data_IF_287188236381
#
_entry.id   IF_287188236381
#
_cell.length_a   1.000
_cell.length_b   1.000
_cell.length_c   1.000
_cell.angle_alpha   90.00
_cell.angle_beta   90.00
_cell.angle_gamma   90.00
#
_symmetry.space_group_name_H-M   'P 1'
#
loop_
_entity.id
_entity.type
_entity.pdbx_description
1 polymer ?
#
# COMPACT_ATOMS: atom_id res chain seq x y z
N UNK A 1 -5.06 -19.05 2.27
CA UNK A 1 -5.93 -19.40 0.99
C UNK A 1 -6.44 -20.42 0.55
N UNK A 2 -7.93 -19.78 -0.23
CA UNK A 2 -8.14 -21.12 -0.62
C UNK A 2 -9.41 -20.75 -1.43
N UNK A 3 -9.21 -21.07 -3.02
CA UNK A 3 -10.87 -20.61 -3.73
C UNK A 3 -11.92 -22.01 -4.24
N UNK A 4 -12.82 -22.00 -3.71
CA UNK A 4 -13.89 -23.03 -4.08
C UNK A 4 -14.90 -22.37 -5.08
N UNK A 5 -15.73 -22.83 -5.82
CA UNK A 5 -17.10 -22.55 -6.48
C UNK A 5 -17.50 -21.65 -6.08
N UNK A 6 -17.96 -20.26 -6.54
CA UNK A 6 -18.99 -19.17 -6.20
C UNK A 6 -18.02 -18.29 -5.02
N UNK A 7 -17.22 -18.55 -4.19
CA UNK A 7 -15.94 -17.92 -3.20
C UNK A 7 -14.72 -18.48 -2.79
N UNK A 8 -13.88 -17.26 -2.45
CA UNK A 8 -12.64 -17.56 -2.09
C UNK A 8 -11.95 -16.48 -1.10
N UNK A 9 -11.29 -17.21 -0.20
CA UNK A 9 -11.36 -17.09 1.32
C UNK A 9 -9.64 -16.56 1.78
N UNK A 10 -9.12 -15.51 2.53
CA UNK A 10 -7.76 -15.85 3.24
C UNK A 10 -8.04 -15.76 4.95
N UNK A 11 -7.51 -16.37 5.28
CA UNK A 11 -7.90 -16.34 6.68
C UNK A 11 -6.13 -15.93 7.26
N UNK A 12 -5.95 -15.91 7.98
CA UNK A 12 -5.05 -15.45 8.82
C UNK A 12 -5.01 -15.55 10.22
N UNK A 13 -4.43 -16.69 10.75
CA UNK A 13 -4.10 -17.03 12.29
C UNK A 13 -2.55 -16.38 12.49
N UNK A 14 -1.94 -15.91 13.12
CA UNK A 14 -0.79 -15.44 13.80
C UNK A 14 -0.52 -16.27 15.27
N UNK A 15 0.62 -16.17 15.55
CA UNK A 15 1.94 -16.81 16.35
C UNK A 15 2.86 -16.03 16.81
N UNK A 16 3.62 -16.19 17.74
CA UNK A 16 4.47 -15.31 17.91
C UNK A 16 5.98 -15.84 17.80
N UNK A 17 6.01 -17.05 17.15
CA UNK A 17 7.00 -17.47 16.23
C UNK A 17 7.29 -18.17 15.15
N UNK A 18 8.28 -18.27 14.08
CA UNK A 18 8.19 -19.34 13.17
C UNK A 18 8.29 -20.76 13.16
N UNK A 19 9.17 -21.08 14.53
CA UNK A 19 8.76 -22.28 14.93
C UNK A 19 7.33 -22.86 15.17
N UNK A 20 6.83 -22.01 15.36
CA UNK A 20 5.04 -22.85 15.85
C UNK A 20 4.13 -22.38 14.57
N UNK A 21 4.29 -21.38 14.08
CA UNK A 21 3.59 -21.56 12.35
C UNK A 21 4.03 -22.35 11.71
N UNK A 22 5.46 -23.19 11.53
CA UNK A 22 5.90 -24.00 10.51
C UNK A 22 5.41 -25.42 11.35
N UNK A 23 4.58 -25.53 12.16
CA UNK A 23 4.16 -26.80 13.38
C UNK A 23 3.34 -27.01 12.85
N UNK A 24 2.84 -28.51 12.18
CA UNK A 24 2.02 -29.42 11.98
C UNK A 24 0.88 -29.15 12.14
N UNK A 25 0.49 -28.83 13.76
CA UNK A 25 -0.86 -28.62 13.98
C UNK A 25 -0.97 -27.43 13.95
N UNK A 26 -0.51 -26.39 14.02
CA UNK A 26 -0.88 -24.96 13.73
C UNK A 26 -1.38 -24.85 12.28
N UNK A 27 -0.17 -25.38 11.34
CA UNK A 27 -0.84 -25.26 9.73
C UNK A 27 -2.12 -26.61 9.55
N UNK A 28 -2.62 -27.38 10.29
CA UNK A 28 -3.85 -28.36 10.31
C UNK A 28 -5.15 -27.52 11.11
N UNK A 29 -4.76 -26.67 11.89
CA UNK A 29 -6.12 -25.64 12.75
C UNK A 29 -5.99 -24.57 11.16
N UNK A 30 -4.75 -23.74 10.85
CA UNK A 30 -5.32 -22.68 10.21
C UNK A 30 -6.52 -23.44 9.02
N UNK A 31 -5.77 -24.58 8.56
CA UNK A 31 -6.50 -25.31 7.52
C UNK A 31 -8.08 -25.39 7.98
N UNK A 32 -7.98 -26.19 8.48
CA UNK A 32 -9.35 -26.38 9.21
C UNK A 32 -10.37 -24.73 9.51
N UNK A 33 -10.07 -24.38 10.22
CA UNK A 33 -10.67 -23.00 10.04
C UNK A 33 -10.67 -22.44 8.59
N UNK A 34 -9.91 -22.43 7.77
CA UNK A 34 -9.96 -21.96 6.46
C UNK A 34 -11.04 -22.65 5.88
N UNK A 35 -11.56 -24.38 5.48
CA UNK A 35 -11.98 -25.63 4.90
C UNK A 35 -13.72 -24.56 6.09
N UNK A 36 -13.57 -24.69 6.71
CA UNK A 36 -14.83 -23.83 7.99
C UNK A 36 -15.15 -22.66 6.96
N UNK A 37 -14.43 -21.73 6.93
CA UNK A 37 -14.64 -20.36 6.42
C UNK A 37 -15.40 -20.54 4.29
N UNK A 38 -14.67 -21.18 4.04
CA UNK A 38 -15.17 -21.39 2.39
C UNK A 38 -16.34 -22.23 2.13
N UNK A 39 -16.52 -23.61 3.38
CA UNK A 39 -18.26 -23.97 3.49
C UNK A 39 -19.26 -22.95 4.21
N UNK A 40 -18.80 -22.63 4.63
CA UNK A 40 -19.90 -21.38 5.38
C UNK A 40 -20.24 -20.02 4.69
N UNK A 41 -19.05 -19.22 4.53
CA UNK A 41 -18.96 -17.98 3.94
C UNK A 41 -19.51 -17.05 4.23
N UNK A 42 -18.63 -16.86 5.47
CA UNK A 42 -18.96 -15.95 6.53
C UNK A 42 -18.94 -14.09 5.86
N UNK A 43 -19.17 -13.26 6.58
CA UNK A 43 -19.12 -11.71 6.05
C UNK A 43 -18.51 -11.21 6.82
N UNK A 44 -17.93 -11.63 7.94
CA UNK A 44 -17.21 -10.55 8.77
C UNK A 44 -15.83 -11.89 9.66
N UNK A 45 -14.77 -11.45 9.69
CA UNK A 45 -14.17 -11.81 10.97
C UNK A 45 -14.76 -12.42 11.91
N UNK A 46 -15.70 -12.26 12.81
CA UNK A 46 -16.44 -12.16 14.12
C UNK A 46 -17.23 -13.41 13.57
N UNK A 47 -17.93 -13.35 12.37
CA UNK A 47 -18.86 -15.17 11.74
C UNK A 47 -17.65 -15.97 11.75
N UNK A 48 -16.33 -16.09 11.31
CA UNK A 48 -15.44 -16.78 11.11
C UNK A 48 -14.60 -17.25 12.30
N UNK A 49 -14.74 -16.47 13.28
CA UNK A 49 -14.68 -16.93 14.85
C UNK A 49 -15.79 -17.74 15.13
N UNK A 50 -16.95 -17.34 14.80
CA UNK A 50 -18.20 -18.43 15.60
C UNK A 50 -18.40 -19.26 14.98
N UNK A 51 -17.74 -19.72 13.83
CA UNK A 51 -17.48 -21.04 13.48
C UNK A 51 -17.40 -22.55 13.92
N UNK A 52 -17.63 -23.27 13.33
CA UNK A 52 -16.83 -25.00 14.20
C UNK A 52 -16.43 -25.56 12.84
N UNK A 53 -15.29 -26.17 13.43
CA UNK A 53 -14.34 -26.84 12.55
C UNK A 53 -14.36 -28.11 12.60
N UNK A 54 -14.20 -28.62 11.63
CA UNK A 54 -14.89 -30.62 11.55
C UNK A 54 -14.77 -31.36 12.46
N UNK A 55 -14.23 -31.36 13.68
CA UNK A 55 -14.03 -31.86 15.06
C UNK A 55 -15.19 -31.53 15.65
N UNK A 56 -15.82 -30.67 15.44
CA UNK A 56 -16.72 -30.40 16.04
C UNK A 56 -16.28 -29.14 17.27
N UNK A 57 -15.74 -28.52 17.24
CA UNK A 57 -15.04 -27.49 17.71
C UNK A 57 -15.40 -25.97 17.32
N UNK A 58 -15.26 -24.99 18.52
CA UNK A 58 -15.88 -23.64 17.93
C UNK A 58 -14.21 -22.85 17.04
N UNK A 59 -13.95 -22.16 16.65
CA UNK A 59 -12.89 -22.05 15.82
C UNK A 59 -12.11 -20.80 16.72
N UNK A 60 -12.64 -19.80 17.58
CA UNK A 60 -12.16 -18.69 18.65
C UNK A 60 -11.66 -19.99 19.67
N UNK A 61 -12.20 -21.51 20.03
CA UNK A 61 -11.98 -21.97 21.54
C UNK A 61 -10.90 -22.70 20.88
N UNK A 62 -11.08 -23.18 19.19
CA UNK A 62 -9.39 -23.93 18.91
C UNK A 62 -8.48 -23.12 18.83
N UNK A 63 -8.70 -21.88 19.00
CA UNK A 63 -7.31 -21.42 19.21
C UNK A 63 -7.10 -20.83 20.09
N UNK A 64 -7.91 -20.81 20.94
CA UNK A 64 -7.73 -20.66 22.43
C UNK A 64 -6.81 -21.62 23.10
N UNK A 65 -7.66 -22.77 23.12
CA UNK A 65 -6.55 -24.12 23.04
C UNK A 65 -5.56 -24.71 22.02
N UNK A 66 -5.22 -24.29 21.66
CA UNK A 66 -4.08 -24.55 20.75
C UNK A 66 -2.81 -23.06 21.38
N UNK A 67 -3.27 -22.10 21.79
CA UNK A 67 -2.45 -21.17 22.25
C UNK A 67 -1.98 -21.69 23.94
N UNK A 68 -2.73 -22.17 24.43
CA UNK A 68 -2.43 -22.77 25.89
C UNK A 68 -1.41 -23.64 25.87
N UNK A 69 -1.83 -24.94 23.92
CA UNK A 69 -0.38 -26.31 24.00
C UNK A 69 0.88 -25.86 24.08
N UNK A 70 0.96 -24.77 23.25
CA UNK A 70 2.07 -23.97 22.49
C UNK A 70 2.42 -23.12 23.78
N UNK A 71 2.16 -22.41 24.16
CA UNK A 71 2.21 -21.38 25.66
C UNK A 71 3.01 -20.11 24.54
N UNK A 72 2.41 -19.82 23.46
CA UNK A 72 2.35 -18.65 22.61
C UNK A 72 0.94 -17.95 22.21
N UNK A 73 0.79 -17.09 22.47
CA UNK A 73 -0.25 -16.09 21.97
C UNK A 73 -0.89 -16.52 20.62
N UNK A 74 -1.89 -16.90 20.53
CA UNK A 74 -2.35 -17.08 19.30
C UNK A 74 -3.98 -16.39 19.01
N UNK A 75 -3.76 -15.16 17.81
CA UNK A 75 -5.11 -14.74 17.05
C UNK A 75 -5.23 -15.02 15.76
N UNK A 76 -6.52 -15.22 15.32
CA UNK A 76 -7.39 -15.14 14.75
C UNK A 76 -7.84 -13.53 13.86
N UNK A 77 -6.85 -12.88 13.21
CA UNK A 77 -6.54 -11.60 13.04
C UNK A 77 -7.08 -11.18 11.62
N UNK A 78 -7.33 -12.03 10.56
CA UNK A 78 -7.12 -11.25 9.35
C UNK A 78 -8.22 -12.42 8.91
N UNK A 79 -9.25 -11.55 7.73
CA UNK A 79 -9.77 -12.29 7.23
C UNK A 79 -10.62 -11.27 5.88
N UNK A 80 -10.47 -11.92 4.80
CA UNK A 80 -10.82 -11.08 3.74
C UNK A 80 -11.41 -12.37 2.89
N UNK A 81 -12.50 -12.12 1.66
CA UNK A 81 -13.64 -12.73 0.97
C UNK A 81 -13.29 -12.09 -0.61
N UNK A 82 -13.62 -13.26 -1.55
CA UNK A 82 -14.52 -12.61 -2.73
C UNK A 82 -15.73 -13.80 -2.93
N UNK A 83 -16.60 -13.23 -3.25
CA UNK A 83 -17.84 -13.49 -3.80
C UNK A 83 -17.60 -13.77 -5.50
N UNK A 84 -18.00 -14.86 -5.89
CA UNK A 84 -18.01 -15.15 -7.69
C UNK A 84 -17.23 -16.25 -7.66
N UNK A 85 -17.57 -16.46 -9.13
CA UNK A 85 -16.42 -17.68 -9.85
C UNK A 85 -14.92 -16.79 -10.29
N UNK A 86 -14.02 -17.56 -10.92
CA UNK A 86 -12.97 -17.13 -11.76
C UNK A 86 -12.18 -16.23 -10.63
N UNK A 87 -11.67 -16.78 -9.58
CA UNK A 87 -11.05 -16.46 -8.74
C UNK A 87 -9.37 -16.73 -9.06
N UNK A 88 -8.24 -16.41 -9.07
CA UNK A 88 -7.45 -16.83 -8.66
C UNK A 88 -6.71 -16.49 -7.71
N UNK A 89 -5.98 -17.48 -6.53
CA UNK A 89 -5.61 -17.08 -5.81
C UNK A 89 -3.77 -17.23 -5.71
N UNK A 90 -3.16 -16.96 -5.46
CA UNK A 90 -1.26 -16.32 -5.51
C UNK A 90 -0.56 -16.25 -3.62
N UNK A 91 0.33 -16.91 -3.31
CA UNK A 91 1.03 -17.35 -2.51
C UNK A 91 2.20 -16.34 -2.73
N UNK A 92 3.07 -15.62 -2.31
CA UNK A 92 4.26 -15.36 -2.23
C UNK A 92 5.47 -16.36 -1.94
N UNK A 93 5.80 -16.34 -2.62
CA UNK A 93 7.03 -17.43 -2.30
C UNK A 93 6.39 -19.15 -1.32
N UNK A 94 5.11 -19.27 -1.31
CA UNK A 94 4.52 -20.24 -0.63
C UNK A 94 4.74 -19.94 0.84
N UNK A 95 5.28 -18.72 1.16
CA UNK A 95 5.37 -18.58 2.61
C UNK A 95 4.20 -18.12 3.76
N UNK A 96 3.07 -18.02 3.19
CA UNK A 96 1.80 -17.84 3.59
C UNK A 96 2.07 -16.66 4.56
N UNK A 97 2.83 -15.46 3.97
CA UNK A 97 2.42 -14.16 4.87
C UNK A 97 2.32 -12.86 4.35
N UNK A 98 1.99 -13.12 2.73
CA UNK A 98 1.79 -12.25 1.33
C UNK A 98 0.66 -13.11 0.54
N UNK A 99 -0.21 -13.19 0.44
CA UNK A 99 -1.39 -13.36 -0.11
C UNK A 99 -2.83 -12.50 -0.53
N UNK A 100 -2.65 -12.83 -2.23
CA UNK A 100 -3.27 -12.15 -3.09
C UNK A 100 -4.55 -13.04 -3.55
N UNK A 101 -5.91 -12.06 -3.49
CA UNK A 101 -7.25 -13.79 -4.35
C UNK A 101 -7.08 -12.26 -5.37
N UNK A 102 -7.39 -12.20 -6.79
CA UNK A 102 -8.10 -11.43 -7.79
C UNK A 102 -9.52 -12.35 -8.45
N UNK A 103 -10.15 -11.65 -9.02
CA UNK A 103 -11.76 -12.03 -9.81
C UNK A 103 -11.59 -11.16 -10.99
N UNK A 104 -11.42 -12.19 -11.93
CA UNK A 104 -11.78 -11.87 -13.44
C UNK A 104 -13.25 -12.05 -13.71
N UNK A 105 -13.53 -11.28 -14.59
CA UNK A 105 -15.43 -11.05 -15.10
C UNK A 105 -15.59 -12.49 -15.92
N UNK A 106 -14.34 -13.24 -16.23
CA UNK A 106 -14.82 -14.50 -17.43
C UNK A 106 -13.25 -15.41 -16.70
N UNK A 107 -13.73 -16.35 -17.57
CA UNK A 107 -12.33 -17.56 -17.07
C UNK A 107 -11.43 -17.24 -17.56
N UNK A 108 -10.07 -16.91 -16.66
CA UNK A 108 -8.88 -16.15 -17.36
C UNK A 108 -7.84 -16.53 -16.44
N UNK A 109 -7.58 -17.67 -15.98
CA UNK A 109 -6.45 -18.44 -15.36
C UNK A 109 -5.13 -18.16 -15.20
N UNK A 110 -4.38 -18.13 -16.31
CA UNK A 110 -3.76 -17.62 -16.75
C UNK A 110 -3.21 -15.77 -16.13
N UNK A 111 -4.28 -15.16 -16.67
CA UNK A 111 -4.27 -13.58 -16.45
C UNK A 111 -4.06 -13.52 -15.04
N UNK A 112 -5.45 -14.15 -14.92
CA UNK A 112 -6.00 -13.69 -13.10
C UNK A 112 -4.40 -14.15 -12.13
N UNK A 113 -3.72 -15.45 -12.28
CA UNK A 113 -2.47 -14.88 -11.80
C UNK A 113 -1.77 -14.59 -11.95
N UNK A 114 -1.41 -13.78 -12.82
CA UNK A 114 -0.47 -12.58 -13.62
C UNK A 114 -0.93 -11.85 -12.54
N UNK A 115 -2.31 -11.46 -12.61
CA UNK A 115 -2.62 -9.67 -11.66
C UNK A 115 -2.17 -10.44 -10.28
N UNK A 116 -2.82 -11.48 -9.49
CA UNK A 116 -2.91 -11.88 -8.29
C UNK A 116 -0.87 -11.66 -8.03
N UNK A 117 -0.28 -12.27 -8.47
CA UNK A 117 1.16 -11.69 -8.78
C UNK A 117 1.58 -10.32 -8.76
N UNK A 118 1.15 -9.48 -9.66
CA UNK A 118 0.90 -8.07 -9.99
C UNK A 118 0.56 -7.08 -8.31
N UNK A 119 -0.66 -7.67 -7.92
CA UNK A 119 -1.30 -6.78 -6.60
C UNK A 119 -0.27 -7.23 -5.28
N UNK A 120 -0.05 -8.83 -5.17
CA UNK A 120 1.18 -8.76 -4.28
C UNK A 120 2.54 -7.60 -4.22
N UNK A 121 2.93 -7.27 -5.62
CA UNK A 121 4.03 -6.81 -5.69
C UNK A 121 3.80 -5.22 -5.62
N UNK A 122 2.60 -4.75 -6.68
CA UNK A 122 2.63 -3.09 -6.69
C UNK A 122 1.57 -2.59 -5.74
N UNK A 123 0.76 -3.11 -4.80
CA UNK A 123 0.11 -2.78 -4.00
C UNK A 123 -0.66 -1.90 -4.24
N UNK A 124 -1.57 -2.46 -5.19
CA UNK A 124 -2.94 -1.26 -5.59
C UNK A 124 -3.83 -0.92 -4.23
N UNK A 125 -4.63 0.68 -4.27
CA UNK A 125 -5.08 0.48 -3.27
C UNK A 125 -7.08 0.47 -3.75
N UNK A 126 -6.53 0.42 -5.29
CA UNK A 126 -7.99 0.89 -5.57
C UNK A 126 -7.78 -0.41 -7.35
N UNK A 127 -9.50 -0.99 -7.51
CA UNK A 127 -8.98 -1.16 -8.75
C UNK A 127 -9.15 -0.18 -9.76
N UNK A 128 -9.85 0.87 -10.25
CA UNK A 128 -9.65 1.98 -10.49
C UNK A 128 -9.91 3.71 -10.33
N UNK A 129 -10.14 4.40 -10.79
CA UNK A 129 -9.99 5.58 -10.42
C UNK A 129 -11.38 5.99 -9.58
N UNK A 130 -12.31 5.14 -10.00
CA UNK A 130 -13.70 5.97 -9.36
C UNK A 130 -14.00 4.90 -8.18
N UNK A 131 -13.34 3.89 -8.27
CA UNK A 131 -13.15 2.94 -6.86
C UNK A 131 -12.24 3.29 -5.89
N UNK A 132 -11.39 4.70 -6.16
CA UNK A 132 -10.64 5.33 -4.69
C UNK A 132 -11.58 5.89 -4.02
N UNK A 133 -11.59 4.97 -2.51
CA UNK A 133 -12.51 6.39 -1.49
C UNK A 133 -11.76 8.22 -1.71
N UNK A 134 -13.27 8.58 -1.44
CA UNK A 134 -13.20 10.23 -1.64
C UNK A 134 -12.32 10.36 -0.60
N UNK A 135 -12.17 10.27 0.49
CA UNK A 135 -11.42 10.40 1.71
C UNK A 135 -9.30 9.99 1.08
N UNK A 136 -9.09 9.29 0.45
CA UNK A 136 -7.85 8.90 -0.12
C UNK A 136 -7.50 10.14 -0.51
N UNK A 137 -8.54 10.48 -1.92
CA UNK A 137 -8.42 11.67 -2.75
C UNK A 137 -8.04 12.71 -2.26
N UNK A 138 -8.95 13.25 -1.10
CA UNK A 138 -9.06 14.19 -0.22
C UNK A 138 -7.51 14.17 0.16
N UNK A 139 -7.14 13.43 0.91
CA UNK A 139 -5.77 13.07 1.36
C UNK A 139 -4.57 13.67 0.32
N UNK A 140 -4.29 12.68 -0.35
CA UNK A 140 -4.03 13.13 -1.78
C UNK A 140 -3.90 14.45 -2.54
N UNK A 141 -4.88 14.83 -2.54
CA UNK A 141 -5.04 16.46 -2.85
C UNK A 141 -4.29 17.26 -1.97
N UNK A 142 -4.64 17.58 -0.84
CA UNK A 142 -3.79 18.07 0.62
C UNK A 142 -2.67 18.12 0.66
N UNK A 143 -2.12 16.55 0.45
CA UNK A 143 -0.39 16.34 0.70
C UNK A 143 -0.08 16.67 -0.85
N UNK A 144 -0.40 16.88 -1.93
CA UNK A 144 -0.21 17.01 -3.12
C UNK A 144 0.21 19.22 -3.11
N UNK A 145 -0.84 19.79 -2.42
CA UNK A 145 -0.86 20.88 -2.41
C UNK A 145 0.51 21.34 -1.84
N UNK A 146 0.51 20.88 0.03
CA UNK A 146 0.84 21.24 0.77
C UNK A 146 2.62 21.26 0.09
N UNK A 147 3.10 19.74 -0.11
CA UNK A 147 4.42 19.83 -0.60
C UNK A 147 4.49 21.00 -1.79
N UNK A 148 3.63 20.91 -3.06
CA UNK A 148 3.75 21.58 -4.07
C UNK A 148 4.20 23.46 -3.09
N UNK A 149 3.64 23.64 -2.82
CA UNK A 149 3.72 25.38 -1.71
C UNK A 149 5.48 25.22 -1.29
N UNK A 150 5.26 24.17 -0.37
CA UNK A 150 7.02 23.89 0.30
C UNK A 150 8.07 24.12 -0.91
N UNK A 151 7.88 22.70 -1.94
CA UNK A 151 9.09 23.22 -2.96
C UNK A 151 8.91 24.42 -4.12
N UNK A 152 7.93 25.28 -4.05
CA UNK A 152 8.28 26.98 -4.64
C UNK A 152 8.50 27.27 -3.63
N UNK A 153 8.43 27.39 -2.29
CA UNK A 153 8.71 28.09 -1.28
C UNK A 153 10.30 28.09 -1.06
N UNK A 154 11.19 26.91 -1.34
CA UNK A 154 12.23 26.17 -1.76
C UNK A 154 12.92 26.62 -2.97
N UNK A 155 12.46 26.42 -3.94
CA UNK A 155 13.25 27.14 -4.82
C UNK A 155 12.98 28.87 -5.11
N UNK A 156 12.65 28.83 -5.04
CA UNK A 156 12.60 30.61 -4.39
C UNK A 156 13.91 31.17 -3.92
N UNK A 157 13.86 31.16 -2.32
CA UNK A 157 14.63 30.55 -1.05
C UNK A 157 15.95 30.23 -2.06
N UNK A 158 16.30 29.28 -2.68
CA UNK A 158 18.05 28.57 -3.32
C UNK A 158 18.09 29.55 -4.20
N UNK A 159 17.06 30.15 -5.11
CA UNK A 159 17.66 30.68 -6.54
C UNK A 159 18.03 32.10 -5.87
N UNK A 160 17.65 32.63 -4.18
CA UNK A 160 17.89 33.88 -4.07
C UNK A 160 18.95 34.05 -3.12
N UNK A 161 18.99 32.96 -2.62
CA UNK A 161 20.65 32.76 -1.65
C UNK A 161 21.73 32.50 -2.87
N UNK A 162 22.07 31.60 -3.75
CA UNK A 162 22.57 31.35 -5.25
C UNK A 162 22.61 33.11 -5.60
N UNK A 163 22.12 33.86 -6.07
CA UNK A 163 21.87 35.16 -6.37
C UNK A 163 22.48 36.49 -5.51
N UNK A 164 22.76 35.64 -4.32
CA UNK A 164 23.63 36.23 -2.91
C UNK A 164 25.06 36.19 -3.04
N UNK A 165 25.39 34.91 -3.83
CA UNK A 165 26.30 34.39 -3.54
C UNK A 165 27.04 33.44 -2.73
N UNK A 166 25.72 33.22 -1.83
CA UNK A 166 25.10 31.97 -0.96
C UNK A 166 24.71 30.62 -1.42
N UNK A 167 25.43 29.41 -1.19
CA UNK A 167 25.60 28.63 -1.87
C UNK A 167 24.22 27.81 -0.85
N UNK A 168 23.51 26.97 -1.46
CA UNK A 168 21.95 26.67 -0.71
C UNK A 168 22.29 25.50 0.27
N UNK A 169 23.37 24.84 -0.08
CA UNK A 169 23.73 23.05 0.59
C UNK A 169 24.35 23.74 1.84
N UNK A 170 24.74 25.27 2.15
CA UNK A 170 25.92 24.97 3.00
C UNK A 170 25.19 26.02 4.48
N UNK A 171 23.57 26.37 4.02
CA UNK A 171 22.79 26.93 4.55
C UNK A 171 21.48 26.51 5.02
N UNK A 172 21.16 25.20 4.31
CA UNK A 172 20.17 25.03 4.51
C UNK A 172 19.24 24.09 6.12
N UNK A 173 20.57 24.33 6.99
CA UNK A 173 20.17 23.78 8.35
C UNK A 173 20.59 24.30 9.37
N UNK A 174 20.70 24.58 10.51
CA UNK A 174 21.22 25.37 11.64
C UNK A 174 22.45 24.22 11.57
N UNK A 175 22.93 23.32 12.05
CA UNK A 175 24.05 22.25 11.97
C UNK A 175 24.63 22.29 10.70
N UNK A 176 24.16 22.64 9.81
CA UNK A 176 25.14 22.77 8.44
C UNK A 176 25.74 23.91 8.25
N UNK A 177 25.17 25.22 9.16
CA UNK A 177 25.44 26.37 9.02
C UNK A 177 26.67 26.63 10.28
N UNK A 178 26.22 26.06 11.52
CA UNK A 178 27.77 26.20 12.59
C UNK A 178 28.56 24.85 11.70
N UNK A 179 28.37 23.84 10.88
CA UNK A 179 29.76 22.80 10.59
C UNK A 179 30.40 23.45 9.50
N UNK A 180 29.54 24.67 8.94
CA UNK A 180 30.35 25.30 7.52
C UNK A 180 30.61 26.22 8.02
N UNK A 181 30.42 26.97 9.09
CA UNK A 181 31.48 28.48 9.37
C UNK A 181 32.45 27.58 10.16
N UNK A 182 32.19 26.29 10.87
CA UNK A 182 33.78 25.78 11.65
C UNK A 182 34.56 25.32 10.86
N UNK A 183 34.42 24.94 9.19
CA UNK A 183 35.24 24.89 8.29
C UNK A 183 35.83 25.89 7.13
N UNK A 184 35.48 27.28 7.76
CA UNK A 184 35.56 28.00 6.83
C UNK A 184 34.64 28.48 6.05
N UNK A 185 33.93 27.40 5.26
CA UNK A 185 33.01 27.60 3.98
C UNK A 185 32.17 28.59 3.97
N UNK A 186 31.79 29.11 4.73
CA UNK A 186 30.62 30.47 4.90
C UNK A 186 31.27 31.29 6.66
N UNK A 187 30.90 32.80 6.05
CA UNK A 187 31.48 33.79 7.36
C UNK A 187 30.14 33.70 8.16
N UNK A 188 29.75 34.30 9.72
CA UNK A 188 28.87 34.43 10.30
C UNK A 188 27.93 35.57 9.37
N UNK A 189 28.33 36.25 8.72
CA UNK A 189 28.18 37.32 7.84
C UNK A 189 27.02 37.16 6.84
N UNK A 190 27.63 35.44 6.28
CA UNK A 190 27.11 34.40 5.46
C UNK A 190 25.55 34.35 6.22
N UNK A 191 26.09 33.32 7.31
CA UNK A 191 24.65 32.83 8.24
C UNK A 191 24.03 34.07 8.20
N UNK A 192 24.31 34.96 8.58
CA UNK A 192 22.99 36.04 8.87
C UNK A 192 22.30 36.54 7.82
N UNK A 193 22.94 36.95 6.35
CA UNK A 193 22.45 36.88 5.28
C UNK A 193 21.41 35.97 4.87
N UNK A 194 21.71 34.63 5.16
CA UNK A 194 20.97 34.01 4.79
C UNK A 194 19.55 33.43 5.28
N UNK A 195 20.03 33.98 6.95
CA UNK A 195 18.90 33.58 7.34
C UNK A 195 17.90 34.78 7.45
N UNK A 196 18.16 35.97 6.75
CA UNK A 196 17.37 36.96 6.63
C UNK A 196 16.71 36.80 5.05
N UNK A 197 17.78 36.25 4.27
CA UNK A 197 16.75 35.83 2.77
C UNK A 197 15.99 34.92 3.24
N UNK A 198 16.21 33.64 3.83
CA UNK A 198 15.16 32.55 3.72
C UNK A 198 14.15 33.20 4.50
N UNK A 199 13.88 33.83 5.46
CA UNK A 199 12.74 34.58 6.16
C UNK A 199 11.96 35.26 5.66
N UNK A 200 12.58 36.28 4.41
CA UNK A 200 11.70 37.15 3.67
C UNK A 200 11.72 36.14 2.67
N UNK A 201 12.40 35.39 1.98
CA UNK A 201 11.35 34.92 0.29
C UNK A 201 10.51 33.69 0.59
N UNK A 202 10.87 33.55 1.92
CA UNK A 202 10.32 32.23 2.49
C UNK A 202 8.38 32.82 2.65
N UNK A 203 8.47 33.87 3.28
CA UNK A 203 6.85 34.65 4.10
C UNK A 203 6.82 35.34 2.52
N UNK A 204 7.33 36.00 1.78
CA UNK A 204 6.70 36.72 0.70
C UNK A 204 6.24 35.62 -0.21
N UNK A 205 7.23 34.72 -1.14
CA UNK A 205 6.29 33.57 -1.66
C UNK A 205 5.54 32.76 -1.11
N UNK A 206 5.05 32.16 -0.13
CA UNK A 206 3.65 31.60 0.79
C UNK A 206 3.08 32.41 0.07
N UNK A 207 3.02 34.00 0.46
CA UNK A 207 1.98 34.62 0.20
C UNK A 207 1.02 35.17 -1.14
N UNK A 208 2.33 34.72 -2.15
CA UNK A 208 2.00 35.33 -3.32
C UNK A 208 2.18 34.04 -4.62
N UNK A 209 1.70 32.50 -4.14
CA UNK A 209 1.50 31.50 -4.94
C UNK A 209 0.50 31.63 -5.49
N UNK A 210 0.52 31.54 -6.69
CA UNK A 210 -0.67 31.11 -7.71
C UNK A 210 -1.55 29.83 -7.27
N UNK A 211 -2.61 30.00 -7.07
CA UNK A 211 -3.23 29.21 -6.82
C UNK A 211 -3.88 28.09 -7.99
N UNK A 212 -3.81 28.89 -9.08
CA UNK A 212 -4.41 28.06 -10.14
C UNK A 212 -2.99 27.34 -10.55
N UNK A 213 -1.46 28.15 -10.28
CA UNK A 213 -0.40 26.92 -10.43
C UNK A 213 -0.12 25.83 -9.42
N UNK A 214 -0.77 26.14 -8.43
CA UNK A 214 -0.37 24.91 -7.47
C UNK A 214 -1.48 23.83 -7.41
N UNK A 215 -2.90 24.73 -7.54
CA UNK A 215 -4.06 23.16 -8.72
C UNK A 215 -3.69 22.52 -9.82
N UNK A 216 -3.27 23.23 -10.26
CA UNK A 216 -2.55 22.56 -11.56
C UNK A 216 -1.58 21.29 -11.42
N UNK A 217 -0.30 21.58 -10.64
CA UNK A 217 1.00 20.72 -10.17
C UNK A 217 -0.10 19.52 -9.20
N UNK A 218 -1.07 20.10 -8.58
CA UNK A 218 -1.78 18.71 -7.53
C UNK A 218 -2.26 18.19 -7.92
N UNK A 219 -3.33 18.46 -9.30
CA UNK A 219 -4.04 17.83 -9.93
C UNK A 219 -3.09 16.76 -11.27
N UNK A 220 -1.61 17.17 -11.40
CA UNK A 220 -1.05 16.27 -11.90
C UNK A 220 -0.09 15.34 -11.19
N UNK A 221 -0.19 15.88 -10.22
CA UNK A 221 0.26 14.67 -8.93
C UNK A 221 -1.38 13.67 -8.66
N UNK A 222 -1.96 13.82 -8.73
CA UNK A 222 -3.18 12.81 -8.36
C UNK A 222 -3.21 12.19 -9.81
N UNK A 223 -2.94 12.60 -10.58
CA UNK A 223 -3.37 12.05 -11.88
C UNK A 223 -2.13 10.41 -11.88
N UNK A 224 -0.74 11.37 -11.24
CA UNK A 224 0.09 10.09 -11.08
C UNK A 224 -0.14 9.04 -10.48
N UNK A 225 -0.82 9.01 -9.26
CA UNK A 225 -1.18 8.87 -7.93
C UNK A 225 -1.79 7.35 -8.33
N UNK A 226 -3.02 7.73 -9.23
CA UNK A 226 -3.70 6.81 -9.37
C UNK A 226 -3.48 5.75 -10.72
N UNK A 227 -2.54 6.75 -11.44
CA UNK A 227 -1.14 5.60 -12.44
C UNK A 227 -1.23 4.42 -11.72
N UNK A 228 -0.29 4.66 -10.65
CA UNK A 228 0.49 4.17 -9.41
C UNK A 228 -0.36 2.99 -8.58
N UNK A 229 -1.55 3.72 -8.20
CA UNK A 229 -2.03 3.31 -7.37
C UNK A 229 -3.17 2.59 -7.49
N UNK A 230 -4.04 2.55 -8.76
CA UNK A 230 -5.25 1.90 -9.31
C UNK A 230 -4.82 0.26 -9.87
N UNK A 231 -5.20 -0.22 -9.70
CA UNK A 231 -4.83 -1.35 -10.01
C UNK A 231 -4.92 -1.65 -11.85
N UNK A 232 -5.83 -1.32 -12.71
CA UNK A 232 -6.06 -1.40 -13.75
C UNK A 232 -5.44 -0.14 -14.92
N UNK A 233 -4.61 0.68 -13.91
CA UNK A 233 -4.21 2.02 -14.45
C UNK A 233 -2.27 1.56 -14.09
N UNK A 234 -2.24 0.75 -13.72
CA UNK A 234 -0.79 0.25 -13.17
C UNK A 234 0.05 -0.57 -14.36
N UNK A 235 1.48 0.37 -14.66
CA UNK A 235 2.39 -0.32 -15.20
C UNK A 235 2.62 -1.87 -15.09
N UNK A 236 1.95 -3.58 -16.00
CA UNK A 236 2.41 -4.29 -15.87
C UNK A 236 3.56 -4.60 -15.47
N UNK A 237 3.77 -5.44 -14.18
CA UNK A 237 5.12 -6.03 -13.86
C UNK A 237 5.61 -6.81 -14.20
N UNK A 238 5.38 -7.63 -15.49
CA UNK A 238 6.21 -8.37 -16.43
C UNK A 238 6.39 -7.56 -17.75
N UNK A 239 5.83 -6.78 -18.32
CA UNK A 239 5.45 -5.91 -19.57
C UNK A 239 5.58 -4.87 -19.06
N UNK A 240 6.71 -3.38 -18.58
CA UNK A 240 6.14 -2.26 -18.21
C UNK A 240 5.82 -1.56 -19.78
N UNK A 241 5.76 -1.74 -20.94
CA UNK A 241 5.18 -1.17 -21.87
C UNK A 241 3.61 -1.36 -21.88
N UNK A 242 3.06 -2.12 -21.22
CA UNK A 242 1.62 -2.15 -21.47
C UNK A 242 0.60 -2.06 -19.38
N UNK A 243 -0.11 -1.40 -19.82
CA UNK A 243 -0.68 -1.24 -18.32
C UNK A 243 -1.72 -2.59 -17.99
N UNK A 244 -1.91 -3.20 -16.93
CA UNK A 244 -2.44 -4.26 -17.06
C UNK A 244 -3.78 -4.34 -17.21
N UNK A 245 -4.57 -3.28 -17.45
CA UNK A 245 -5.46 -3.42 -18.46
C UNK A 245 -5.54 -3.25 -20.03
N UNK A 246 -4.12 -3.20 -20.23
CA UNK A 246 -3.48 -3.34 -21.59
C UNK A 246 -3.10 -4.89 -21.80
N UNK A 247 -2.87 -5.74 -20.61
CA UNK A 247 -2.36 -6.46 -21.05
C UNK A 247 -3.69 -7.63 -20.81
N UNK A 248 -4.78 -7.44 -20.27
CA UNK A 248 -5.88 -8.22 -20.12
C UNK A 248 -6.47 -8.00 -21.06
N UNK A 249 -7.02 -7.07 -21.84
CA UNK A 249 -7.48 -6.74 -23.21
C UNK A 249 -6.91 -7.32 -24.26
N UNK A 250 -5.19 -7.54 -24.14
CA UNK A 250 -4.59 -8.09 -25.04
C UNK A 250 -4.96 -9.59 -25.33
N UNK A 251 -5.31 -10.05 -24.23
CA UNK A 251 -5.83 -11.92 -23.66
C UNK A 251 -7.47 -11.78 -24.57
N UNK A 252 -8.23 -11.13 -24.30
CA UNK A 252 -9.53 -10.65 -24.83
C UNK A 252 -10.28 -9.19 -24.02
N UNK A 253 -10.35 -8.84 -25.41
CA UNK A 253 -11.30 -7.46 -25.74
C UNK A 253 -12.04 -6.67 -24.26
N UNK A 254 -12.98 -7.66 -23.80
CA UNK A 254 -13.72 -7.60 -22.77
C UNK A 254 -13.58 -7.82 -21.72
N UNK A 255 -11.97 -8.74 -20.83
CA UNK A 255 -11.13 -9.30 -19.84
C UNK A 255 -11.16 -8.01 -18.93
N UNK A 256 -10.94 -8.46 -17.76
CA UNK A 256 -11.10 -6.90 -16.65
C UNK A 256 -11.03 -7.95 -15.63
N UNK A 257 -10.59 -7.17 -14.26
CA UNK A 257 -10.52 -7.33 -13.43
C UNK A 257 -12.07 -7.02 -12.36
N UNK A 258 -12.41 -7.41 -11.93
CA UNK A 258 -13.75 -7.01 -11.14
C UNK A 258 -13.75 -6.82 -9.67
N UNK A 259 -12.83 -7.69 -9.01
CA UNK A 259 -12.22 -7.47 -7.10
C UNK A 259 -10.61 -8.28 -7.05
N UNK A 260 -10.41 -7.55 -5.87
CA UNK A 260 -8.83 -7.92 -5.67
C UNK A 260 -9.17 -7.78 -4.19
N UNK A 261 -8.47 -8.70 -3.35
CA UNK A 261 -7.80 -8.38 -2.03
C UNK A 261 -6.62 -9.08 -1.98
N UNK A 262 -5.67 -8.29 -0.85
CA UNK A 262 -4.21 -8.50 -0.90
C UNK A 262 -3.79 -8.61 0.78
N UNK A 263 -3.34 -9.32 1.46
CA UNK A 263 -3.30 -9.55 3.06
C UNK A 263 -2.00 -9.97 3.23
N UNK A 264 -1.12 -9.40 3.89
CA UNK A 264 0.29 -9.18 4.24
C UNK A 264 0.47 -9.55 5.84
N UNK A 265 1.03 -10.08 6.38
CA UNK A 265 1.86 -9.95 7.70
C UNK A 265 2.85 -8.92 7.91
N UNK A 266 4.00 -7.89 6.73
CA UNK A 266 4.50 -7.51 7.37
C UNK A 266 3.99 -5.98 7.41
N UNK A 267 4.56 -5.16 8.48
CA UNK A 267 4.16 -3.69 8.30
C UNK A 267 4.58 -3.13 7.27
N UNK A 268 3.77 -2.26 6.66
CA UNK A 268 3.56 -1.26 5.75
C UNK A 268 3.42 -0.42 5.91
#
# INVERSE_FOLDING_TARGET
MKAVDGFAAIVALKCETDFVANGADYIKLTQDILDAAVAAKPKSLDEVKALTIADGTNVQDAVVARSGITGEKMELDGYNFIEGNNVEVYDHMGKHTLCTMVQTNKEAKEQGHAIAMQVAAMKPVALNQESVPQAIIDEEIRVAVEKTKQEQVQKAVEAALKKAGINPAHVDSEDHMESNMGKGWITAEDVAKAKEIIATVSAEKAANLPEQMIQNIAKGRLNKFFKESCLLHQEFSQDSKLSVADYLKAADKELTVVDFKRFTLAAE
#
